data_IF_252514478996
#
_entry.id   IF_252514478996
#
_cell.length_a   1.000
_cell.length_b   1.000
_cell.length_c   1.000
_cell.angle_alpha   90.00
_cell.angle_beta   90.00
_cell.angle_gamma   90.00
#
_symmetry.space_group_name_H-M   'P 1'
#
loop_
_entity.id
_entity.type
_entity.pdbx_description
1 polymer ?
#
# COMPACT_ATOMS: atom_id res chain seq x y z
N UNK A 1 1.26 14.40 -21.23
CA UNK A 1 1.65 13.62 -19.96
C UNK A 1 0.47 13.42 -19.01
N UNK A 2 0.03 12.47 -18.89
CA UNK A 2 -0.92 11.49 -17.92
C UNK A 2 -1.02 12.54 -16.40
N UNK A 3 -1.94 12.75 -15.87
CA UNK A 3 -2.20 12.96 -14.37
C UNK A 3 -1.94 12.68 -13.50
N UNK A 4 -2.47 11.22 -13.32
CA UNK A 4 -2.12 10.51 -12.63
C UNK A 4 -1.57 9.10 -13.17
N UNK A 5 -0.01 8.87 -12.69
CA UNK A 5 0.62 7.39 -12.68
C UNK A 5 0.42 7.12 -11.73
N UNK A 6 0.00 5.46 -12.34
CA UNK A 6 -0.43 4.17 -10.88
C UNK A 6 0.94 3.54 -11.00
N UNK A 7 1.49 3.05 -10.03
CA UNK A 7 2.47 2.50 -9.81
C UNK A 7 2.36 0.97 -9.05
N UNK A 8 3.10 -0.06 -9.84
CA UNK A 8 2.56 -1.87 -9.51
C UNK A 8 3.91 -2.01 -9.61
N UNK A 9 4.08 -2.93 -8.30
CA UNK A 9 5.15 -3.55 -8.26
C UNK A 9 4.94 -5.18 -8.28
N UNK A 10 5.35 -5.94 -9.02
CA UNK A 10 4.85 -7.20 -8.99
C UNK A 10 6.27 -8.47 -8.82
N UNK A 11 6.39 -9.60 -8.25
CA UNK A 11 7.06 -10.70 -8.48
C UNK A 11 6.20 -11.99 -7.88
N UNK A 12 6.62 -13.00 -9.33
CA UNK A 12 6.15 -14.16 -9.02
C UNK A 12 4.40 -14.04 -9.02
N UNK A 13 3.17 -13.35 -9.74
CA UNK A 13 2.12 -12.84 -9.31
C UNK A 13 1.09 -13.81 -9.45
N UNK A 14 0.21 -14.12 -9.17
CA UNK A 14 -1.09 -15.19 -9.37
C UNK A 14 -1.20 -14.42 -10.77
N UNK A 15 -1.74 -15.20 -12.09
CA UNK A 15 -2.20 -14.48 -13.34
C UNK A 15 -3.48 -14.14 -13.40
N UNK A 16 -4.40 -14.90 -12.43
CA UNK A 16 -5.67 -14.38 -12.70
C UNK A 16 -6.25 -12.92 -11.71
N UNK A 17 -5.24 -13.19 -10.80
CA UNK A 17 -4.92 -12.01 -10.09
C UNK A 17 -5.10 -10.67 -10.41
N UNK A 18 -3.76 -10.67 -10.95
CA UNK A 18 -2.93 -9.35 -11.62
C UNK A 18 -3.77 -9.03 -12.85
N UNK A 19 -4.56 -10.16 -13.72
CA UNK A 19 -5.13 -9.98 -14.63
C UNK A 19 -6.23 -8.99 -14.11
N UNK A 20 -7.09 -9.42 -13.05
CA UNK A 20 -7.90 -8.50 -12.70
C UNK A 20 -8.12 -7.45 -12.00
N UNK A 21 -6.87 -6.80 -11.33
CA UNK A 21 -6.35 -6.08 -11.31
C UNK A 21 -5.73 -5.06 -11.92
N UNK A 22 -5.12 -5.37 -12.95
CA UNK A 22 -4.89 -4.61 -14.22
C UNK A 22 -6.35 -3.92 -14.78
N UNK A 23 -7.29 -4.81 -15.25
CA UNK A 23 -8.77 -4.76 -15.48
C UNK A 23 -9.41 -3.64 -15.15
N UNK A 24 -8.97 -3.97 -13.38
CA UNK A 24 -9.91 -2.82 -12.59
C UNK A 24 -9.34 -1.31 -12.82
N UNK A 25 -8.03 -1.49 -13.15
CA UNK A 25 -7.12 -0.01 -13.57
C UNK A 25 -8.00 0.52 -14.82
N UNK A 26 -7.90 -0.91 -15.77
CA UNK A 26 -8.72 -0.11 -17.18
C UNK A 26 -9.93 0.38 -17.27
N UNK A 27 -10.72 -0.04 -16.26
CA UNK A 27 -12.46 -0.04 -16.05
C UNK A 27 -12.56 1.59 -14.98
N UNK A 28 -11.35 2.07 -14.34
CA UNK A 28 -11.36 3.69 -14.03
C UNK A 28 -12.95 4.54 -15.02
N UNK A 29 -13.14 5.25 -13.88
CA UNK A 29 -13.99 6.52 -14.89
C UNK A 29 -13.31 7.92 -14.82
N UNK A 30 -11.96 7.80 -14.75
CA UNK A 30 -10.82 8.92 -15.10
C UNK A 30 -9.67 7.83 -16.04
N UNK A 31 -10.04 8.71 -17.07
CA UNK A 31 -9.41 7.96 -18.24
C UNK A 31 -7.83 8.68 -18.44
N UNK A 32 -7.16 10.14 -17.89
CA UNK A 32 -5.93 10.47 -18.01
C UNK A 32 -5.01 9.72 -16.93
N UNK A 33 -4.92 8.60 -16.81
CA UNK A 33 -3.69 7.86 -16.00
C UNK A 33 -2.85 6.95 -17.20
N UNK A 34 -1.86 6.94 -16.74
CA UNK A 34 -0.45 5.67 -17.29
C UNK A 34 -0.61 4.76 -16.03
N UNK A 35 -0.38 3.57 -16.11
CA UNK A 35 0.35 2.61 -15.45
C UNK A 35 1.55 2.04 -15.59
N UNK A 36 2.37 2.19 -14.30
CA UNK A 36 3.76 1.68 -14.42
C UNK A 36 3.90 -0.08 -13.92
N UNK A 37 3.97 -0.91 -14.36
CA UNK A 37 3.85 -1.91 -13.99
C UNK A 37 5.52 -2.61 -13.97
N UNK A 38 5.56 -2.99 -13.05
CA UNK A 38 7.40 -3.11 -12.98
C UNK A 38 7.56 -4.54 -11.94
N UNK A 39 8.33 -5.34 -12.82
CA UNK A 39 8.78 -6.38 -12.84
C UNK A 39 9.52 -7.18 -11.98
N UNK A 40 9.65 -7.24 -10.57
CA UNK A 40 11.08 -7.34 -9.66
C UNK A 40 11.58 -8.58 -9.87
N UNK A 41 11.93 -9.05 -11.48
CA UNK A 41 12.90 -10.47 -11.45
C UNK A 41 12.05 -11.45 -11.25
N UNK A 42 10.84 -11.41 -11.79
CA UNK A 42 10.26 -12.66 -11.74
C UNK A 42 10.50 -14.06 -12.24
N UNK A 43 10.03 -15.28 -12.04
CA UNK A 43 10.57 -16.70 -13.11
C UNK A 43 10.09 -16.24 -14.42
N UNK A 44 10.70 -17.27 -15.61
CA UNK A 44 10.29 -17.13 -16.74
C UNK A 44 8.58 -17.00 -16.65
N UNK A 45 7.73 -17.58 -15.92
CA UNK A 45 6.05 -18.20 -15.95
C UNK A 45 5.47 -16.54 -15.34
N UNK A 46 6.25 -16.06 -14.27
CA UNK A 46 5.95 -15.04 -13.46
C UNK A 46 6.18 -13.83 -14.55
N UNK A 47 6.92 -13.60 -15.44
CA UNK A 47 7.19 -12.63 -16.19
C UNK A 47 6.06 -12.81 -17.50
N UNK A 48 5.41 -13.75 -17.88
CA UNK A 48 5.29 -14.15 -18.63
C UNK A 48 3.49 -13.39 -18.62
N UNK A 49 2.84 -13.65 -16.98
CA UNK A 49 1.79 -13.25 -16.63
C UNK A 49 2.35 -11.91 -16.82
N UNK A 50 3.15 -11.34 -16.23
CA UNK A 50 2.75 -9.69 -16.22
C UNK A 50 3.22 -8.94 -17.56
N UNK A 51 3.48 -9.63 -18.39
CA UNK A 51 3.61 -9.45 -19.88
C UNK A 51 2.10 -9.29 -20.36
N UNK A 52 1.42 -10.64 -20.28
CA UNK A 52 -0.06 -10.57 -20.87
C UNK A 52 -0.67 -9.44 -20.03
N UNK A 53 -0.60 -9.37 -18.67
CA UNK A 53 -1.43 -8.10 -17.88
C UNK A 53 -0.91 -6.76 -18.67
N UNK A 54 0.51 -6.46 -18.91
CA UNK A 54 0.44 -5.23 -19.69
C UNK A 54 0.22 -5.05 -21.53
N UNK A 55 -0.40 -6.06 -21.87
CA UNK A 55 -0.96 -6.05 -23.16
C UNK A 55 -2.30 -5.51 -23.03
N UNK A 56 -2.92 -5.43 -21.94
CA UNK A 56 -4.23 -4.93 -21.83
C UNK A 56 -4.72 -3.98 -22.04
N UNK A 57 -3.91 -2.55 -21.93
CA UNK A 57 -4.36 -0.75 -22.35
C UNK A 57 -2.94 -0.88 -22.80
N UNK A 58 -2.93 0.47 -23.67
CA UNK A 58 -1.70 1.35 -24.59
C UNK A 58 -1.49 2.32 -23.58
N UNK A 59 -2.06 1.87 -22.50
CA UNK A 59 -1.35 3.28 -21.61
C UNK A 59 -0.37 2.64 -20.30
N UNK A 60 -0.25 1.25 -20.27
CA UNK A 60 0.46 0.48 -19.45
C UNK A 60 1.80 0.65 -20.04
N UNK A 61 2.68 0.86 -19.48
CA UNK A 61 4.21 0.85 -19.41
C UNK A 61 4.75 -0.53 -18.82
N UNK A 62 5.43 -1.51 -19.31
CA UNK A 62 6.28 -2.49 -18.55
C UNK A 62 7.58 -2.29 -18.24
N UNK A 63 8.19 -2.56 -17.17
CA UNK A 63 9.45 -2.57 -17.30
C UNK A 63 9.99 -3.76 -16.17
N UNK A 64 11.30 -4.37 -16.62
CA UNK A 64 11.51 -5.35 -15.86
C UNK A 64 13.50 -5.08 -14.84
N UNK A 65 13.69 -5.65 -13.72
CA UNK A 65 14.36 -5.81 -12.92
C UNK A 65 15.55 -7.00 -13.20
N UNK A 66 16.40 -7.14 -13.10
CA UNK A 66 16.98 -8.76 -13.03
C UNK A 66 17.39 -9.59 -11.92
N UNK A 67 16.93 -8.94 -10.79
CA UNK A 67 16.35 -9.74 -10.09
C UNK A 67 15.79 -8.92 -8.64
N UNK A 68 14.87 -10.33 -8.17
CA UNK A 68 13.88 -9.40 -7.09
C UNK A 68 15.05 -8.72 -5.46
N UNK A 69 14.52 -7.35 -6.19
CA UNK A 69 15.15 -6.35 -5.14
C UNK A 69 13.88 -5.82 -3.63
N UNK A 70 12.87 -6.31 -3.89
CA UNK A 70 11.72 -5.95 -2.91
C UNK A 70 10.81 -4.93 -3.61
N UNK A 71 9.27 -4.55 -2.73
CA UNK A 71 8.80 -3.88 -3.31
C UNK A 71 8.99 -2.90 -3.34
N UNK A 72 9.59 -2.23 -2.19
CA UNK A 72 10.06 -0.39 -2.12
C UNK A 72 10.92 -0.21 -3.24
N UNK A 73 11.95 -1.34 -3.76
CA UNK A 73 12.82 -0.80 -4.54
C UNK A 73 11.82 -0.32 -5.89
N UNK A 74 10.75 -1.66 -6.31
CA UNK A 74 10.02 -1.69 -7.02
C UNK A 74 9.68 -0.64 -7.69
N UNK A 75 8.73 -0.01 -6.61
CA UNK A 75 7.72 1.34 -6.79
C UNK A 75 8.55 2.72 -6.74
N UNK A 76 9.43 2.94 -6.35
CA UNK A 76 10.77 3.71 -6.68
C UNK A 76 11.12 4.14 -7.95
N UNK A 77 11.73 3.01 -8.67
CA UNK A 77 12.11 2.55 -10.21
C UNK A 77 10.29 3.11 -10.83
N UNK A 78 9.16 2.88 -10.55
CA UNK A 78 7.72 3.44 -10.89
C UNK A 78 7.82 5.22 -10.72
N UNK A 79 8.02 5.44 -9.63
CA UNK A 79 8.37 6.83 -8.82
C UNK A 79 9.37 7.18 -10.14
N UNK A 80 10.39 7.51 -10.35
CA UNK A 80 11.32 7.90 -10.74
C UNK A 80 11.20 7.76 -12.53
N UNK A 81 10.24 7.29 -13.06
CA UNK A 81 9.81 7.47 -14.63
C UNK A 81 8.29 7.72 -14.84
N UNK A 82 7.94 7.84 -13.64
CA UNK A 82 6.38 8.24 -13.69
C UNK A 82 6.26 9.81 -14.10
N UNK A 83 5.37 10.28 -14.94
CA UNK A 83 5.13 11.31 -15.16
C UNK A 83 3.96 12.60 -14.84
N UNK A 84 2.76 11.50 -14.06
CA UNK A 84 1.88 12.55 -13.96
C UNK A 84 2.18 13.52 -12.36
N UNK A 85 1.14 14.31 -12.06
CA UNK A 85 0.96 15.41 -11.11
C UNK A 85 1.06 14.54 -9.57
N UNK A 86 0.32 13.50 -10.14
CA UNK A 86 -0.17 12.56 -8.88
C UNK A 86 -0.17 11.18 -8.61
N UNK A 87 0.59 10.43 -8.20
CA UNK A 87 0.53 8.90 -7.96
C UNK A 87 0.03 8.08 -7.31
N UNK A 88 -0.57 6.94 -7.90
CA UNK A 88 -1.49 5.93 -7.18
C UNK A 88 -1.03 4.63 -6.89
N UNK A 89 -0.86 4.41 -5.86
CA UNK A 89 -0.76 3.32 -5.19
C UNK A 89 -2.03 1.89 -5.59
N UNK A 90 -1.23 0.92 -6.32
CA UNK A 90 -1.89 -0.04 -6.37
C UNK A 90 -0.80 -1.75 -6.12
N UNK A 91 -1.70 -2.53 -5.59
CA UNK A 91 -1.20 -4.24 -5.26
C UNK A 91 -1.23 -4.84 -6.62
N UNK A 92 -0.84 -6.09 -7.22
CA UNK A 92 -1.04 -6.92 -8.67
C UNK A 92 -1.74 -7.94 -8.08
N UNK A 93 -2.75 -7.59 -6.59
CA UNK A 93 -3.41 -8.44 -6.49
C UNK A 93 -4.97 -8.34 -5.82
N UNK A 94 -4.82 -7.10 -5.72
CA UNK A 94 -6.22 -6.26 -5.24
C UNK A 94 -6.97 -5.49 -6.48
N UNK A 95 -8.08 -5.02 -6.11
CA UNK A 95 -9.27 -4.45 -7.16
C UNK A 95 -9.57 -3.62 -6.92
N UNK A 96 -9.37 -1.92 -7.72
CA UNK A 96 -10.48 -0.91 -7.39
C UNK A 96 -11.65 -1.02 -7.68
N UNK A 97 -12.51 0.11 -7.42
CA UNK A 97 -13.62 0.28 -7.62
C UNK A 97 -13.77 1.33 -9.10
N UNK A 98 -14.90 1.37 -9.58
CA UNK A 98 -14.20 2.43 -11.04
C UNK A 98 -14.41 3.34 -10.75
N UNK A 99 -14.98 4.36 -9.72
CA UNK A 99 -15.07 5.74 -9.37
C UNK A 99 -13.65 6.14 -8.35
N UNK A 100 -12.47 5.37 -8.15
CA UNK A 100 -11.41 5.45 -6.94
C UNK A 100 -10.88 6.59 -7.81
N UNK A 101 -9.68 6.62 -8.57
CA UNK A 101 -9.35 7.23 -9.16
C UNK A 101 -10.05 8.99 -9.32
N UNK A 102 -11.20 8.82 -9.97
CA UNK A 102 -11.97 10.30 -10.09
C UNK A 102 -12.28 10.89 -8.66
N UNK A 103 -12.80 10.20 -7.89
CA UNK A 103 -13.02 10.59 -6.50
C UNK A 103 -11.67 11.28 -5.48
N UNK A 104 -10.59 10.60 -5.79
CA UNK A 104 -9.37 10.56 -4.90
C UNK A 104 -8.63 11.97 -5.71
N UNK A 105 -8.78 12.53 -6.81
CA UNK A 105 -8.38 13.35 -7.60
C UNK A 105 -8.80 14.41 -7.74
N UNK A 106 -10.39 14.48 -7.42
CA UNK A 106 -11.10 15.47 -7.48
C UNK A 106 -10.98 16.00 -5.44
N UNK A 107 -10.69 14.88 -4.75
CA UNK A 107 -10.22 15.37 -3.21
C UNK A 107 -9.26 16.21 -3.25
N UNK A 108 -8.21 15.70 -4.14
CA UNK A 108 -6.74 16.51 -3.58
C UNK A 108 -6.68 17.60 -4.27
N UNK A 109 -7.74 17.61 -5.74
CA UNK A 109 -7.29 19.16 -6.60
C UNK A 109 -8.35 20.42 -5.52
N UNK A 110 -9.36 19.81 -4.57
CA UNK A 110 -10.18 20.97 -3.82
C UNK A 110 -9.57 20.92 -2.57
N UNK A 111 -8.49 20.16 -2.01
CA UNK A 111 -7.91 20.27 -0.88
C UNK A 111 -6.77 20.56 -0.52
N UNK A 112 -5.94 21.09 -0.83
CA UNK A 112 -4.66 21.50 -0.92
C UNK A 112 -3.69 21.37 0.37
N UNK A 113 -4.25 21.52 1.19
CA UNK A 113 -3.50 20.95 2.39
C UNK A 113 -3.51 19.56 2.83
N UNK A 114 -3.88 18.99 2.00
CA UNK A 114 -3.54 17.34 2.12
C UNK A 114 -2.63 16.86 1.33
N UNK A 115 -1.63 16.16 1.52
CA UNK A 115 -0.73 15.96 0.39
C UNK A 115 -0.40 14.30 -0.27
N UNK A 116 -1.71 13.47 0.14
CA UNK A 116 -1.89 12.17 -0.10
C UNK A 116 -3.60 12.17 0.39
N UNK A 117 -4.14 11.03 -0.57
CA UNK A 117 -5.73 10.45 0.15
C UNK A 117 -5.82 8.93 0.15
N UNK A 118 -5.92 8.67 1.04
CA UNK A 118 -6.34 7.00 0.96
C UNK A 118 -7.81 6.69 0.98
N UNK A 119 -8.27 5.55 1.03
CA UNK A 119 -9.49 5.48 1.18
C UNK A 119 -9.80 3.95 2.03
N UNK A 120 -11.12 3.86 2.59
CA UNK A 120 -11.47 2.61 3.43
C UNK A 120 -11.46 0.89 1.88
N UNK A 121 -11.27 -0.25 2.95
CA UNK A 121 -10.83 -1.13 1.48
C UNK A 121 -12.12 -2.14 2.31
N UNK A 122 -12.93 -3.08 1.25
CA UNK A 122 -13.18 -4.54 1.79
C UNK A 122 -12.29 -5.53 1.52
N UNK A 123 -12.09 -6.89 2.40
CA UNK A 123 -11.35 -7.28 2.48
C UNK A 123 -12.31 -8.57 1.70
N UNK A 124 -11.75 -9.44 0.64
CA UNK A 124 -12.00 -10.54 0.42
C UNK A 124 -10.84 -11.56 0.08
N UNK A 125 -11.20 -12.97 -0.49
CA UNK A 125 -10.65 -14.11 -0.36
C UNK A 125 -11.73 -14.70 -1.61
N UNK A 126 -11.06 -16.18 -1.45
CA UNK A 126 -11.35 -16.81 -3.00
C UNK A 126 -12.95 -17.00 -2.36
N UNK A 127 -13.88 -16.91 -1.64
CA UNK A 127 -15.32 -16.55 -1.16
C UNK A 127 -15.74 -15.61 -1.36
N UNK A 128 -15.24 -14.49 -1.54
CA UNK A 128 -15.80 -12.99 -2.20
C UNK A 128 -15.67 -12.48 -0.71
N UNK A 129 -16.21 -11.07 -0.32
CA UNK A 129 -16.02 -9.96 0.46
C UNK A 129 -16.62 -10.36 1.88
N UNK A 130 -15.56 -10.55 2.69
CA UNK A 130 -15.54 -11.04 4.02
C UNK A 130 -15.56 -10.25 5.12
N UNK A 131 -15.07 -9.00 4.67
CA UNK A 131 -14.76 -7.87 6.08
C UNK A 131 -14.55 -6.83 5.25
N UNK A 132 -14.34 -5.48 6.19
CA UNK A 132 -14.10 -4.05 6.13
C UNK A 132 -12.73 -3.61 6.76
N UNK A 133 -11.21 -2.66 6.13
CA UNK A 133 -10.50 -2.45 6.20
C UNK A 133 -10.95 -0.78 7.12
N UNK A 134 -11.01 -0.79 7.97
CA UNK A 134 -11.34 0.92 8.06
C UNK A 134 -10.25 1.50 9.00
N UNK A 135 -10.03 3.05 9.04
CA UNK A 135 -9.03 4.44 8.82
C UNK A 135 -9.69 5.29 9.56
N UNK A 136 -8.81 5.99 10.51
CA UNK A 136 -9.39 7.49 10.54
C UNK A 136 -9.68 7.98 9.33
N UNK A 137 -10.51 9.34 9.43
CA UNK A 137 -10.40 10.00 8.10
C UNK A 137 -9.76 10.88 8.04
N UNK A 138 -8.96 11.70 9.40
CA UNK A 138 -8.12 12.59 9.48
C UNK A 138 -7.22 11.77 10.65
N UNK A 139 -6.06 10.83 10.09
CA UNK A 139 -5.00 10.54 11.02
C UNK A 139 -4.35 11.48 11.52
N UNK A 140 -4.30 11.01 13.06
CA UNK A 140 -3.41 12.31 14.37
C UNK A 140 -2.15 11.15 14.23
N UNK A 141 -1.16 11.98 14.59
CA UNK A 141 0.01 11.39 15.25
C UNK A 141 -0.10 10.04 16.30
N UNK A 142 -1.05 10.10 17.02
CA UNK A 142 -1.45 9.03 18.18
C UNK A 142 -2.29 7.75 17.39
N UNK A 143 -2.55 8.28 16.18
CA UNK A 143 -3.03 6.70 15.24
C UNK A 143 -2.26 5.81 14.82
N UNK A 144 -0.99 6.17 14.40
CA UNK A 144 0.01 5.89 14.20
C UNK A 144 0.40 4.76 15.23
N UNK A 145 -0.12 4.63 16.65
CA UNK A 145 0.77 4.28 17.48
C UNK A 145 -0.18 1.99 17.44
N UNK A 146 -1.23 2.09 16.93
CA UNK A 146 -1.53 0.41 17.13
C UNK A 146 -0.88 -0.18 15.60
N UNK A 147 -1.48 0.54 14.61
CA UNK A 147 -0.75 -0.15 13.38
C UNK A 147 -0.38 1.26 12.52
N UNK A 148 -0.42 1.46 11.14
CA UNK A 148 -0.62 2.31 9.78
C UNK A 148 -2.00 2.67 9.71
N UNK A 149 -2.27 4.22 10.06
CA UNK A 149 -3.24 5.09 9.76
C UNK A 149 -4.01 5.18 8.15
N UNK A 150 -2.95 4.19 7.10
CA UNK A 150 -3.39 4.51 6.35
C UNK A 150 -3.35 2.65 5.53
N UNK A 151 -4.20 2.58 4.48
CA UNK A 151 -4.09 1.08 4.10
C UNK A 151 -3.47 1.60 2.07
N UNK A 152 -2.23 1.25 2.38
CA UNK A 152 -1.71 1.79 1.28
C UNK A 152 -1.48 1.43 -0.17
N UNK A 153 -1.99 0.23 -0.21
CA UNK A 153 -2.60 0.18 -1.75
C UNK A 153 -4.21 1.33 -2.26
N UNK A 154 -4.27 2.03 -1.56
CA UNK A 154 -5.69 2.92 -1.50
C UNK A 154 -4.92 4.21 -2.18
N UNK A 155 -3.93 4.71 -1.74
CA UNK A 155 -3.69 5.72 -1.47
C UNK A 155 -3.16 6.35 -2.97
N UNK A 156 -3.29 7.41 -3.56
CA UNK A 156 -3.20 9.10 -4.19
C UNK A 156 -2.48 9.73 -3.77
N UNK A 157 -1.15 10.14 -3.99
CA UNK A 157 -0.04 11.16 -3.53
C UNK A 157 -0.08 12.30 -4.37
N UNK A 158 0.04 13.61 -3.86
CA UNK A 158 1.10 14.48 -4.69
C UNK A 158 2.37 13.94 -5.05
N UNK A 159 2.48 14.42 -6.29
CA UNK A 159 3.97 13.48 -6.46
C UNK A 159 5.30 14.10 -6.15
N UNK A 160 4.84 15.34 -5.99
CA UNK A 160 5.71 16.51 -5.27
C UNK A 160 6.29 16.33 -3.96
N UNK A 161 5.45 15.26 -3.61
CA UNK A 161 5.47 15.00 -1.41
C UNK A 161 6.09 13.66 -1.75
N UNK A 162 6.14 12.78 -2.32
CA UNK A 162 6.19 11.49 -2.37
C UNK A 162 7.66 11.49 -2.99
N UNK A 163 8.17 12.10 -3.95
CA UNK A 163 9.56 12.78 -4.42
C UNK A 163 10.54 13.60 -3.15
N UNK A 164 10.01 14.64 -2.65
CA UNK A 164 10.73 15.59 -1.57
C UNK A 164 10.92 14.54 -0.35
N UNK A 165 10.38 13.24 -0.23
CA UNK A 165 10.41 12.41 1.05
C UNK A 165 11.64 11.52 0.66
N UNK A 166 12.41 11.73 -0.94
CA UNK A 166 12.53 10.54 -1.28
C UNK A 166 12.46 8.89 -1.86
N UNK A 167 10.70 9.18 -1.89
CA UNK A 167 10.08 7.75 -2.02
C UNK A 167 10.57 6.88 -0.99
N UNK A 168 9.52 5.65 -1.31
CA UNK A 168 10.22 4.61 -0.57
C UNK A 168 11.75 4.22 0.30
N UNK A 169 11.64 3.83 1.52
CA UNK A 169 12.73 3.51 2.01
C UNK A 169 13.43 1.97 1.49
N UNK A 170 14.13 1.16 0.71
CA UNK A 170 14.49 0.63 0.29
C UNK A 170 15.47 -0.23 0.75
N UNK A 171 15.93 0.02 1.88
CA UNK A 171 16.72 -0.70 2.90
C UNK A 171 16.46 -2.15 3.60
N UNK A 172 17.45 -2.71 3.99
CA UNK A 172 16.86 -4.43 4.52
C UNK A 172 15.86 -3.75 5.45
N UNK A 173 16.26 -2.89 6.28
CA UNK A 173 15.59 -2.41 7.81
C UNK A 173 14.39 -1.82 7.29
N UNK A 174 13.86 -1.29 6.37
CA UNK A 174 12.59 -0.85 6.08
C UNK A 174 11.62 -2.68 5.89
N UNK A 175 11.97 -3.34 4.62
CA UNK A 175 11.25 -4.40 4.36
C UNK A 175 10.50 -5.47 5.04
N UNK A 176 9.02 -4.91 3.92
CA UNK A 176 7.98 -5.46 4.66
C UNK A 176 7.68 -4.65 5.68
N UNK A 177 7.86 -3.16 5.40
CA UNK A 177 7.06 -2.35 6.71
C UNK A 177 7.18 -1.04 6.35
N UNK A 178 7.92 -1.02 4.33
CA UNK A 178 8.04 0.38 3.54
C UNK A 178 7.06 1.41 3.86
N UNK A 179 5.86 0.75 4.01
CA UNK A 179 4.40 1.62 4.12
C UNK A 179 4.70 2.47 5.13
N UNK A 180 4.52 2.17 6.10
CA UNK A 180 4.41 2.35 7.97
C UNK A 180 6.09 3.08 7.86
N UNK A 181 6.79 3.01 7.07
CA UNK A 181 8.06 3.97 7.57
C UNK A 181 7.55 5.11 6.44
N UNK A 182 7.04 5.14 5.00
CA UNK A 182 6.99 6.42 4.49
C UNK A 182 5.87 7.04 5.07
N UNK A 183 4.72 6.51 5.68
CA UNK A 183 3.47 7.54 6.63
C UNK A 183 4.09 8.12 7.75
N UNK A 184 5.00 7.31 8.63
CA UNK A 184 5.78 7.72 9.78
C UNK A 184 6.65 9.14 9.62
N UNK A 185 7.12 8.79 8.49
CA UNK A 185 8.22 10.12 7.55
C UNK A 185 7.99 10.89 7.14
N UNK A 186 6.57 10.75 6.68
CA UNK A 186 5.73 11.81 5.83
C UNK A 186 5.49 12.84 6.98
N UNK A 187 4.55 12.18 8.11
CA UNK A 187 3.64 13.24 9.33
C UNK A 187 5.18 13.71 9.89
N UNK A 188 6.19 13.44 10.10
CA UNK A 188 7.65 13.53 10.33
C UNK A 188 8.39 14.93 9.95
N UNK A 189 7.67 14.86 8.79
CA UNK A 189 8.05 16.75 8.21
C UNK A 189 7.26 16.82 7.39
N UNK A 190 6.04 16.81 8.89
CA UNK A 190 5.06 18.16 9.22
C UNK A 190 3.93 17.70 7.68
N UNK A 191 3.82 17.19 6.84
CA UNK A 191 2.75 16.54 5.91
C UNK A 191 1.74 15.83 6.59
N UNK A 192 0.63 16.00 5.27
CA UNK A 192 -1.01 15.24 6.33
C UNK A 192 -1.51 14.45 5.14
N UNK A 193 -2.49 13.48 5.36
CA UNK A 193 -3.20 12.46 4.85
C UNK A 193 -4.69 13.02 5.01
N UNK A 194 -5.51 12.40 4.27
CA UNK A 194 -6.86 12.61 4.85
C UNK A 194 -7.18 10.93 4.04
N UNK A 195 -8.04 9.72 4.48
CA UNK A 195 -8.64 8.91 4.02
C UNK A 195 -10.20 9.09 3.70
N UNK A 196 -10.39 8.92 2.70
CA UNK A 196 -12.26 8.92 2.16
C UNK A 196 -13.06 8.02 3.02
N UNK A 197 -14.41 8.39 3.42
CA UNK A 197 -14.70 6.94 4.26
C UNK A 197 -15.64 5.91 3.90
N UNK A 198 -15.30 6.01 2.09
CA UNK A 198 -15.61 4.84 1.53
C UNK A 198 -14.93 4.16 0.79
N UNK A 199 -14.94 2.67 0.94
CA UNK A 199 -14.17 1.90 0.23
C UNK A 199 -14.03 1.87 -1.32
N UNK A 200 -12.86 2.29 -1.54
CA UNK A 200 -12.54 2.67 -2.75
C UNK A 200 -11.81 0.94 -3.88
N UNK A 201 -11.68 0.14 -2.63
CA UNK A 201 -10.78 -0.79 -3.24
C UNK A 201 -11.18 -2.28 -2.55
N UNK A 202 -10.82 -3.71 -3.40
CA UNK A 202 -10.99 -4.79 -2.67
C UNK A 202 -10.02 -5.19 -2.30
N UNK A 203 -9.50 -5.77 -1.09
CA UNK A 203 -8.33 -5.80 -0.87
C UNK A 203 -8.05 -7.09 -0.96
N UNK A 204 -7.16 -7.69 -1.27
CA UNK A 204 -6.90 -9.45 -1.31
C UNK A 204 -6.34 -10.16 -0.02
N UNK A 205 -6.77 -10.72 1.10
CA UNK A 205 -6.83 -11.20 1.58
C UNK A 205 -6.36 -12.44 2.22
N UNK A 206 -6.13 -13.59 2.17
CA UNK A 206 -6.34 -14.59 2.00
C UNK A 206 -4.83 -15.37 3.54
N UNK A 207 -5.25 -17.21 3.36
CA UNK A 207 -4.49 -17.70 4.57
C UNK A 207 -2.73 -17.86 4.40
N UNK A 208 -2.47 -17.34 2.75
CA UNK A 208 -0.74 -17.61 2.35
C UNK A 208 -0.41 -16.02 3.07
N UNK A 209 -1.42 -14.92 3.26
CA UNK A 209 -0.92 -13.82 3.31
C UNK A 209 -0.19 -13.88 4.58
N UNK A 210 -0.66 -14.41 5.50
CA UNK A 210 -0.14 -14.91 7.24
C UNK A 210 1.03 -15.50 7.63
N UNK A 211 1.27 -15.81 6.44
CA UNK A 211 2.93 -17.45 6.66
C UNK A 211 4.15 -16.46 6.19
N UNK A 212 3.94 -15.07 5.77
CA UNK A 212 5.19 -14.59 5.51
C UNK A 212 5.35 -13.03 6.96
N UNK A 213 4.85 -13.68 8.14
CA UNK A 213 4.78 -12.60 9.28
C UNK A 213 6.28 -14.04 10.26
N UNK A 214 7.29 -14.00 9.76
CA UNK A 214 8.43 -14.29 10.35
C UNK A 214 9.03 -13.33 11.35
N UNK A 215 10.17 -13.55 12.36
CA UNK A 215 10.74 -13.30 13.59
C UNK A 215 11.47 -12.16 12.93
N UNK A 216 12.37 -12.22 12.01
CA UNK A 216 12.74 -11.19 11.80
C UNK A 216 12.23 -10.32 11.37
N UNK A 217 11.06 -9.82 10.65
CA UNK A 217 10.19 -9.02 10.10
C UNK A 217 9.37 -8.37 11.49
N UNK A 218 9.40 -9.01 12.64
CA UNK A 218 9.12 -8.41 13.47
C UNK A 218 9.91 -7.46 14.41
N UNK A 219 11.38 -7.75 14.13
CA UNK A 219 12.31 -7.28 14.62
C UNK A 219 12.30 -5.83 13.57
N UNK A 220 12.23 -5.75 12.53
CA UNK A 220 12.07 -5.02 11.36
C UNK A 220 11.07 -3.88 11.93
N UNK A 221 9.69 -4.42 11.64
CA UNK A 221 8.75 -3.25 12.36
C UNK A 221 8.64 -2.45 13.59
N UNK A 222 9.84 -3.99 14.71
CA UNK A 222 9.40 -2.93 15.97
C UNK A 222 11.00 -1.73 16.09
N UNK A 223 11.75 -1.59 14.86
CA UNK A 223 13.07 -0.62 15.00
C UNK A 223 12.44 0.50 14.16
N UNK A 224 11.30 0.33 13.09
CA UNK A 224 10.75 1.02 12.25
C UNK A 224 9.51 2.02 13.48
N UNK A 225 8.99 1.45 14.14
CA UNK A 225 8.20 2.02 15.06
C UNK A 225 9.14 2.82 16.30
N UNK A 226 10.23 1.88 16.74
CA UNK A 226 10.77 3.22 17.59
C UNK A 226 11.85 4.22 16.82
N UNK A 227 12.19 4.11 15.77
CA UNK A 227 12.79 5.37 14.73
C UNK A 227 11.74 6.77 15.04
N UNK A 228 10.26 5.83 14.00
CA UNK A 228 9.46 6.91 13.56
C UNK A 228 8.42 7.46 14.62
N UNK A 229 7.93 6.73 16.02
CA UNK A 229 7.43 7.15 17.08
C UNK A 229 8.62 8.18 17.90
N UNK A 230 9.62 8.18 17.59
CA UNK A 230 10.96 9.47 18.32
C UNK A 230 10.69 10.31 17.11
N UNK A 231 10.89 10.22 15.59
CA UNK A 231 10.91 11.33 15.20
C UNK A 231 9.43 12.35 14.95
N UNK A 232 8.63 11.62 15.25
CA UNK A 232 7.24 12.21 15.64
C UNK A 232 6.89 12.68 16.87
N UNK A 233 7.79 12.81 17.63
CA UNK A 233 7.84 13.37 19.13
C UNK A 233 6.49 12.94 19.81
N UNK A 234 6.97 11.36 19.94
CA UNK A 234 6.07 10.46 21.02
C UNK A 234 6.61 10.20 21.84
N UNK A 235 6.26 10.53 23.39
CA UNK A 235 6.81 10.17 24.69
C UNK A 235 7.33 8.55 24.58
N UNK A 236 8.37 8.50 25.27
CA UNK A 236 8.94 6.87 25.49
C UNK A 236 7.70 6.00 26.45
N UNK A 237 7.06 6.84 27.25
CA UNK A 237 6.35 5.74 27.80
C UNK A 237 5.68 5.18 27.33
N UNK A 238 4.71 6.48 26.72
CA UNK A 238 3.70 5.87 25.61
C UNK A 238 3.82 4.92 24.61
N UNK A 239 4.90 5.15 23.92
CA UNK A 239 5.54 4.33 22.84
C UNK A 239 5.58 3.25 23.19
N UNK A 240 6.67 3.16 24.36
CA UNK A 240 7.44 1.83 24.60
C UNK A 240 6.28 0.20 24.06
N UNK A 241 5.40 0.68 24.71
CA UNK A 241 3.74 -1.00 24.19
C UNK A 241 3.92 -0.96 23.11
N UNK A 242 3.79 -0.05 21.99
CA UNK A 242 2.99 -0.02 20.91
C UNK A 242 4.75 -0.44 20.56
N UNK A 243 6.38 -0.18 20.42
CA UNK A 243 6.90 -0.59 19.86
C UNK A 243 7.19 -1.94 20.23
N UNK A 244 6.77 -2.65 20.95
CA UNK A 244 7.19 -3.78 21.53
C UNK A 244 6.06 -4.84 20.88
N UNK A 245 4.97 -4.20 20.46
CA UNK A 245 4.06 -5.11 20.24
C UNK A 245 3.81 -6.20 19.16
N UNK A 246 4.35 -5.94 17.74
CA UNK A 246 5.23 -6.97 17.26
C UNK A 246 5.97 -7.78 17.59
N UNK A 247 6.71 -8.21 18.33
CA UNK A 247 6.84 -8.98 18.74
C UNK A 247 6.19 -9.82 19.87
N UNK A 248 5.09 -9.63 20.55
CA UNK A 248 4.07 -9.98 21.55
C UNK A 248 3.00 -10.92 20.72
N UNK A 249 2.55 -10.02 19.43
CA UNK A 249 1.55 -10.18 18.54
C UNK A 249 3.04 -11.51 17.55
N UNK A 250 3.84 -12.08 17.93
CA UNK A 250 4.81 -12.91 17.29
C UNK A 250 4.66 -14.27 17.54
N UNK A 251 4.66 -14.04 19.28
CA UNK A 251 4.21 -15.32 20.06
C UNK A 251 3.01 -16.00 19.82
N UNK A 252 1.38 -15.38 18.95
CA UNK A 252 0.64 -15.99 18.97
C UNK A 252 0.61 -17.24 17.64
N UNK A 253 0.08 -17.82 17.75
CA UNK A 253 0.08 -19.27 16.49
C UNK A 253 -0.81 -18.39 15.27
N UNK A 254 -0.67 -18.69 14.33
CA UNK A 254 -0.93 -18.12 12.91
C UNK A 254 -2.61 -18.55 12.90
N UNK A 255 -2.94 -19.74 13.09
CA UNK A 255 -4.15 -19.71 13.47
C UNK A 255 -5.26 -18.96 14.17
N UNK A 256 -4.75 -18.91 15.58
CA UNK A 256 -5.32 -17.77 16.66
C UNK A 256 -5.15 -16.35 16.16
N UNK A 257 -4.33 -15.92 15.46
CA UNK A 257 -3.97 -14.03 14.72
C UNK A 257 -4.84 -14.51 13.87
N UNK A 258 -5.33 -15.25 13.03
CA UNK A 258 -6.43 -15.14 11.99
C UNK A 258 -7.99 -14.65 12.47
N UNK A 259 -7.94 -15.66 13.29
CA UNK A 259 -9.61 -16.24 13.70
C UNK A 259 -9.77 -14.61 14.64
N UNK A 260 -9.08 -14.36 15.21
CA UNK A 260 -8.63 -13.10 16.19
C UNK A 260 -9.27 -12.42 15.47
N UNK A 261 -8.06 -11.56 14.40
CA UNK A 261 -8.54 -10.44 13.50
C UNK A 261 -10.08 -10.68 12.48
N UNK A 262 -10.39 -11.71 11.80
CA UNK A 262 -11.33 -12.01 11.02
C UNK A 262 -12.43 -11.55 12.35
N UNK A 263 -12.85 -11.93 13.67
CA UNK A 263 -13.74 -10.99 14.32
C UNK A 263 -13.67 -10.06 14.84
N UNK A 264 -12.90 -9.05 14.70
CA UNK A 264 -12.44 -7.80 14.84
C UNK A 264 -12.83 -6.58 13.37
N UNK A 265 -12.55 -7.34 12.42
CA UNK A 265 -13.03 -7.00 10.78
C UNK A 265 -14.62 -7.30 10.62
N UNK A 266 -15.42 -8.29 10.99
CA UNK A 266 -16.58 -8.48 10.88
C UNK A 266 -17.36 -7.78 11.91
N UNK A 267 -16.85 -7.77 12.79
CA UNK A 267 -18.04 -7.17 14.09
C UNK A 267 -18.72 -4.98 13.91
N UNK A 268 -18.20 -4.64 12.65
CA UNK A 268 -18.48 -3.50 12.80
C UNK A 268 -19.96 -3.89 11.02
N UNK A 269 -20.67 -4.44 11.43
CA UNK A 269 -22.06 -3.72 10.91
C UNK A 269 -22.17 -1.99 10.85
#
# INVERSE_FOLDING_TARGET
>A
MAKISIIMGAFNPDRDRLLASVQSIVRQSFGDWELLLYDDGSSPAGNAHIRTAAKEDGRIRYYRGERNRGLAFALNECIRRSTGKYIARMDDDDRCVPSRLQKQFRFLESHREYQWVGSLALLCDEQGVWGKLRVPERPQIRDFLPHSPFIHPTVLFRREALMGCGGYDASPEARLCEDYELFLRLYAGGLRGYNLQEPLLLYWENAVSYQKRNFARRVREMRVRYRGFRALGIPGPTALPYVCKPLLAGALPAPVYRALRRRMQQRVK
#
